data_IF_866559602440
#
_entry.id   IF_866559602440
#
_cell.length_a   1.000
_cell.length_b   1.000
_cell.length_c   1.000
_cell.angle_alpha   90.00
_cell.angle_beta   90.00
_cell.angle_gamma   90.00
#
_symmetry.space_group_name_H-M   'P 1'
#
loop_
_entity.id
_entity.type
_entity.pdbx_description
1 polymer ?
#
# COMPACT_ATOMS: atom_id res chain seq x y z
N UNK A 1 -8.19 18.27 8.78
CA UNK A 1 -7.60 18.49 7.45
C UNK A 1 -6.28 18.81 8.25
N UNK A 2 -5.12 18.03 7.93
CA UNK A 2 -3.83 18.33 8.38
C UNK A 2 -3.07 19.36 7.50
N UNK A 3 -2.78 20.33 8.50
CA UNK A 3 -1.61 21.51 7.75
C UNK A 3 -0.32 21.00 7.56
N UNK A 4 -0.61 20.45 6.63
CA UNK A 4 1.06 19.73 5.98
C UNK A 4 2.03 20.88 5.31
N UNK A 5 3.56 21.06 5.71
CA UNK A 5 4.29 21.96 5.10
C UNK A 5 4.46 20.91 3.72
N UNK A 6 3.77 21.74 2.66
CA UNK A 6 4.27 21.31 0.75
C UNK A 6 5.42 21.19 0.98
N UNK A 7 6.60 20.47 0.57
CA UNK A 7 7.86 20.26 1.49
C UNK A 7 8.12 19.37 0.06
N UNK A 8 8.30 19.36 -1.44
CA UNK A 8 8.90 18.27 -2.44
C UNK A 8 10.54 18.60 -2.33
N UNK A 9 10.81 19.01 -1.36
CA UNK A 9 12.57 19.20 -1.18
C UNK A 9 13.24 19.71 -0.08
N UNK A 10 12.79 19.31 1.27
CA UNK A 10 13.71 19.89 2.40
C UNK A 10 13.21 18.56 3.64
N UNK A 11 13.12 17.49 3.15
CA UNK A 11 13.87 16.50 3.89
C UNK A 11 15.08 16.28 3.94
N UNK A 12 15.66 15.98 5.47
CA UNK A 12 17.22 15.39 5.45
C UNK A 12 17.19 14.06 5.38
N UNK A 13 16.90 13.62 4.40
CA UNK A 13 17.10 12.31 4.03
C UNK A 13 17.98 12.09 3.11
N UNK A 14 19.06 11.22 3.18
CA UNK A 14 20.24 11.05 2.39
C UNK A 14 19.32 9.94 0.78
N UNK A 15 20.45 10.33 0.40
CA UNK A 15 19.73 9.23 -0.71
C UNK A 15 19.10 7.81 -0.42
N UNK A 16 19.78 7.18 0.04
CA UNK A 16 19.62 5.64 0.90
C UNK A 16 18.13 5.55 1.29
N UNK A 17 17.44 6.42 1.80
CA UNK A 17 16.67 6.99 2.36
C UNK A 17 15.35 7.08 1.62
N UNK A 18 15.41 7.97 0.62
CA UNK A 18 15.06 8.23 -0.10
C UNK A 18 14.62 7.38 -1.15
N UNK A 19 15.41 6.33 -1.36
CA UNK A 19 14.52 5.05 -2.31
C UNK A 19 14.13 3.80 -1.11
N UNK A 20 14.59 3.99 -0.12
CA UNK A 20 13.76 3.52 0.92
C UNK A 20 12.34 3.63 0.89
N UNK A 21 12.28 5.01 1.02
CA UNK A 21 10.81 5.59 1.20
C UNK A 21 10.04 5.71 -0.20
N UNK A 22 10.66 5.62 -0.89
CA UNK A 22 9.72 5.25 -2.39
C UNK A 22 9.50 3.67 -2.32
N UNK A 23 10.45 3.18 -2.48
CA UNK A 23 9.96 1.52 -2.02
C UNK A 23 8.98 1.03 -1.12
N UNK A 24 8.54 1.97 0.17
CA UNK A 24 7.53 1.48 1.01
C UNK A 24 6.22 2.17 0.58
N UNK A 25 6.43 3.43 -0.12
CA UNK A 25 5.37 4.22 -0.49
C UNK A 25 4.55 3.17 -1.65
N UNK A 26 5.32 2.72 -2.72
CA UNK A 26 4.78 1.60 -3.67
C UNK A 26 3.78 0.72 -3.10
N UNK A 27 4.92 -0.29 -2.28
CA UNK A 27 4.55 -1.23 -1.96
C UNK A 27 3.02 -1.55 -0.43
N UNK A 28 3.15 -0.18 -0.19
CA UNK A 28 2.28 0.08 1.31
C UNK A 28 1.13 0.45 0.27
N UNK A 29 0.93 1.37 -0.40
CA UNK A 29 0.27 1.87 -1.50
C UNK A 29 -0.92 1.11 -2.11
N UNK A 30 0.12 0.08 -2.71
CA UNK A 30 -0.50 -1.10 -3.68
C UNK A 30 -1.27 -2.22 -2.91
N UNK A 31 -0.94 -2.70 -1.72
CA UNK A 31 -1.69 -3.69 -0.88
C UNK A 31 -2.51 -2.69 0.44
N UNK A 32 -2.46 -1.69 0.86
CA UNK A 32 -2.78 -1.03 1.83
C UNK A 32 -4.14 0.15 0.84
N UNK A 33 -4.88 0.62 1.77
CA UNK A 33 -6.01 1.64 1.58
C UNK A 33 -5.74 2.45 2.03
N UNK A 34 -4.61 3.25 1.69
CA UNK A 34 -3.64 4.27 2.33
C UNK A 34 -4.36 5.76 2.05
N UNK A 35 -4.58 6.54 2.63
CA UNK A 35 -4.99 7.90 2.51
C UNK A 35 -3.89 9.08 2.38
N UNK A 36 -2.93 8.63 3.76
CA UNK A 36 -2.05 9.89 3.24
C UNK A 36 -0.75 9.18 4.25
N UNK A 37 0.31 9.61 3.67
CA UNK A 37 1.89 8.95 4.78
C UNK A 37 2.81 10.42 4.54
N UNK A 38 2.76 10.47 6.23
CA UNK A 38 3.74 11.70 6.63
C UNK A 38 4.83 11.56 7.33
N UNK A 39 6.13 11.94 7.26
CA UNK A 39 7.29 11.89 7.88
C UNK A 39 7.13 12.75 8.91
N UNK A 40 7.49 12.29 10.24
CA UNK A 40 7.77 13.26 11.69
C UNK A 40 9.17 12.83 12.54
N UNK A 41 8.99 13.28 13.90
CA UNK A 41 9.93 13.42 14.69
C UNK A 41 11.41 13.99 14.75
N UNK A 42 12.28 13.54 15.37
CA UNK A 42 13.69 13.77 15.14
C UNK A 42 14.47 14.49 13.74
N UNK A 43 14.27 13.04 12.93
CA UNK A 43 14.63 13.34 11.58
C UNK A 43 14.23 14.96 10.61
N UNK A 44 12.68 15.07 10.84
CA UNK A 44 11.79 15.94 10.44
C UNK A 44 12.08 17.63 11.28
N UNK A 45 12.95 17.59 12.74
CA UNK A 45 13.02 18.53 13.31
C UNK A 45 14.48 19.00 13.39
N UNK A 46 15.62 18.12 12.66
CA UNK A 46 16.77 18.41 12.33
C UNK A 46 17.65 18.00 13.61
N UNK A 47 17.20 17.53 14.64
CA UNK A 47 17.20 17.20 15.83
C UNK A 47 18.21 15.39 15.72
N UNK A 48 17.96 14.89 14.87
CA UNK A 48 18.24 13.35 14.39
C UNK A 48 20.26 13.18 14.68
N UNK A 49 20.62 11.78 15.11
CA UNK A 49 21.89 11.73 14.76
C UNK A 49 21.82 10.35 13.69
N UNK A 50 22.99 9.86 13.57
CA UNK A 50 23.23 8.82 12.76
C UNK A 50 22.21 7.41 13.13
N UNK A 51 22.26 7.48 14.16
CA UNK A 51 21.20 6.09 14.59
C UNK A 51 19.62 6.39 14.94
N UNK A 52 19.56 7.43 14.52
CA UNK A 52 17.41 7.57 15.23
C UNK A 52 16.62 7.42 13.86
N UNK A 53 15.46 6.74 14.20
CA UNK A 53 14.67 6.28 13.55
C UNK A 53 13.78 7.37 12.66
N UNK A 54 13.78 7.05 11.77
CA UNK A 54 12.77 8.02 10.54
C UNK A 54 11.42 7.59 10.82
N UNK A 55 10.54 7.96 11.80
CA UNK A 55 9.14 8.40 11.95
C UNK A 55 7.95 8.64 10.92
N UNK A 56 7.50 7.47 10.73
CA UNK A 56 6.73 7.30 9.65
C UNK A 56 4.97 6.94 9.91
N UNK A 57 4.17 8.46 9.57
CA UNK A 57 2.68 8.10 9.71
C UNK A 57 2.40 7.53 8.37
N UNK A 58 1.41 6.62 8.52
CA UNK A 58 0.22 6.06 7.57
C UNK A 58 -0.71 6.09 8.04
N UNK A 59 -1.54 6.98 7.49
CA UNK A 59 -3.41 7.34 7.50
C UNK A 59 -3.74 6.20 6.45
N UNK A 60 -4.76 5.64 6.89
CA UNK A 60 -5.75 4.52 6.14
C UNK A 60 -7.34 5.07 6.24
N UNK A 61 -7.83 4.87 4.94
CA UNK A 61 -9.00 5.30 4.81
C UNK A 61 -9.98 4.84 5.36
N UNK A 62 -9.42 3.28 6.21
CA UNK A 62 -10.50 2.17 6.86
C UNK A 62 -9.54 1.91 8.08
N UNK A 63 -10.33 1.67 9.01
CA UNK A 63 -9.50 0.76 9.97
C UNK A 63 -8.82 -0.25 9.78
N UNK A 64 -7.77 -0.68 9.51
CA UNK A 64 -6.94 -2.33 9.12
C UNK A 64 -6.82 -2.76 10.85
N UNK A 65 -6.91 -4.15 10.33
CA UNK A 65 -6.92 -4.87 11.62
C UNK A 65 -5.43 -5.33 11.89
N UNK A 66 -5.54 -6.18 13.02
CA UNK A 66 -3.82 -6.10 13.68
C UNK A 66 -3.36 -6.88 12.53
N UNK A 67 -3.42 -7.72 12.21
CA UNK A 67 -2.76 -8.60 11.28
C UNK A 67 -2.19 -7.69 9.70
N UNK A 68 -3.05 -7.13 9.35
CA UNK A 68 -2.84 -5.72 8.39
C UNK A 68 -1.79 -4.70 9.03
N UNK A 69 -1.97 -4.36 10.13
CA UNK A 69 -0.99 -3.35 10.31
C UNK A 69 0.47 -4.25 10.47
N UNK A 70 0.42 -5.38 11.17
CA UNK A 70 1.75 -5.94 11.55
C UNK A 70 2.29 -6.31 10.24
N UNK A 71 1.73 -6.45 8.71
CA UNK A 71 1.98 -6.98 7.87
C UNK A 71 2.61 -5.58 6.96
N UNK A 72 2.32 -4.41 7.41
CA UNK A 72 2.72 -2.48 7.11
C UNK A 72 4.32 -3.08 7.43
N UNK A 73 4.28 -2.95 9.15
CA UNK A 73 5.62 -3.22 9.41
C UNK A 73 6.25 -3.93 8.98
N UNK A 74 6.21 -5.60 8.85
CA UNK A 74 7.03 -6.42 7.96
C UNK A 74 7.48 -5.75 6.57
N UNK A 75 6.46 -5.39 5.70
CA UNK A 75 6.96 -4.37 4.67
C UNK A 75 8.18 -3.51 4.87
N UNK A 76 7.70 -2.55 6.33
CA UNK A 76 8.73 -1.83 6.28
C UNK A 76 10.27 -2.13 6.72
N UNK A 77 10.14 -3.24 7.86
CA UNK A 77 11.17 -3.83 8.48
C UNK A 77 12.26 -4.66 6.82
N UNK A 78 11.61 -5.39 6.21
CA UNK A 78 12.02 -5.37 4.60
C UNK A 78 13.00 -5.00 4.21
N UNK A 79 12.56 -3.45 4.25
CA UNK A 79 13.15 -2.40 2.91
C UNK A 79 13.99 -1.88 4.15
N UNK A 80 13.85 -1.43 5.12
CA UNK A 80 15.19 -1.71 6.60
C UNK A 80 16.47 -1.81 6.35
N UNK A 81 15.74 -3.51 6.19
CA UNK A 81 17.15 -4.26 5.78
C UNK A 81 17.72 -4.27 4.88
N UNK A 82 16.81 -3.89 3.51
CA UNK A 82 17.40 -4.15 2.21
C UNK A 82 18.55 -3.09 1.97
N UNK A 83 18.16 -1.69 2.68
CA UNK A 83 18.74 -0.44 2.49
C UNK A 83 19.55 0.04 3.26
N UNK A 84 19.35 -0.40 4.17
CA UNK A 84 20.57 -0.13 5.63
C UNK A 84 19.54 1.24 6.34
N UNK A 85 18.26 1.36 6.78
CA UNK A 85 17.45 1.98 6.99
C UNK A 85 16.90 1.87 8.54
N UNK A 86 16.66 2.78 8.97
CA UNK A 86 15.34 2.91 10.16
C UNK A 86 14.41 3.03 10.08
N UNK A 87 13.39 2.96 9.17
CA UNK A 87 12.21 3.58 8.91
C UNK A 87 11.05 2.92 10.71
N UNK A 88 10.48 3.66 11.07
CA UNK A 88 9.57 3.30 12.28
C UNK A 88 8.01 3.67 11.70
N UNK A 89 6.87 2.80 11.78
CA UNK A 89 5.79 3.07 11.20
C UNK A 89 4.73 3.21 12.40
N UNK A 90 3.74 4.66 12.20
CA UNK A 90 2.62 4.70 12.83
C UNK A 90 1.36 4.41 11.89
N UNK A 91 0.71 2.90 12.34
CA UNK A 91 -0.23 3.03 11.35
C UNK A 91 -1.87 3.54 11.92
N UNK A 92 -2.62 4.39 11.42
CA UNK A 92 -3.41 4.47 12.13
C UNK A 92 -4.86 4.75 10.58
N UNK A 93 -6.27 4.78 10.81
CA UNK A 93 -7.00 4.56 10.23
C UNK A 93 -7.33 6.17 10.42
N UNK A 94 -7.80 7.04 9.28
CA UNK A 94 -8.40 9.03 9.53
C UNK A 94 -9.51 9.10 11.00
N UNK A 95 -10.73 8.40 10.78
CA UNK A 95 -11.61 8.72 11.73
C UNK A 95 -10.80 8.33 13.42
N UNK A 96 -9.72 7.59 13.54
CA UNK A 96 -8.87 7.46 14.62
C UNK A 96 -8.18 8.39 14.42
N UNK A 97 -7.49 9.19 13.49
CA UNK A 97 -6.75 10.33 13.40
C UNK A 97 -6.76 11.43 14.04
N UNK A 98 -8.19 11.85 12.97
CA UNK A 98 -8.78 13.04 13.63
C UNK A 98 -10.04 13.02 14.80
N UNK A 99 -10.52 12.08 15.33
CA UNK A 99 -11.16 12.04 16.40
C UNK A 99 -11.27 10.75 17.56
N UNK A 100 -10.19 10.29 17.05
CA UNK A 100 -10.15 9.35 17.77
C UNK A 100 -9.06 9.52 18.97
N UNK A 101 -8.96 8.38 20.34
CA UNK A 101 -7.91 8.32 21.51
C UNK A 101 -6.56 9.61 20.89
N UNK A 102 -6.22 9.28 19.89
CA UNK A 102 -4.70 9.40 19.16
C UNK A 102 -5.02 11.14 18.74
N UNK A 103 -5.95 11.57 18.67
CA UNK A 103 -5.96 13.16 18.29
C UNK A 103 -6.16 13.87 19.82
N UNK A 104 -5.81 13.22 21.07
CA UNK A 104 -5.26 14.21 22.03
C UNK A 104 -4.12 14.12 22.52
N UNK A 105 -3.15 12.92 21.61
CA UNK A 105 -1.81 12.48 22.33
C UNK A 105 -0.87 13.50 21.38
N UNK A 106 0.44 14.10 22.21
CA UNK A 106 1.05 14.65 21.55
C UNK A 106 1.50 14.76 20.69
N UNK A 107 1.55 13.16 20.17
CA UNK A 107 2.03 12.58 18.75
C UNK A 107 1.10 13.57 17.42
N UNK A 108 0.05 13.79 17.75
CA UNK A 108 -0.96 14.45 16.83
C UNK A 108 -0.78 15.47 16.71
N UNK A 109 -0.62 16.50 18.13
CA UNK A 109 0.21 18.05 17.82
C UNK A 109 1.32 17.66 16.92
N UNK A 110 2.35 16.85 17.38
CA UNK A 110 3.51 16.97 17.11
C UNK A 110 3.66 16.61 15.34
N UNK A 111 2.87 16.34 14.97
CA UNK A 111 2.65 15.71 13.41
C UNK A 111 1.60 16.75 12.93
N UNK A 112 0.91 17.37 13.43
CA UNK A 112 0.14 18.27 12.79
C UNK A 112 1.23 19.54 12.67
N UNK A 113 1.73 19.82 13.57
CA UNK A 113 2.84 20.99 13.91
C UNK A 113 4.22 20.84 12.83
N UNK A 114 4.55 19.89 12.90
CA UNK A 114 5.98 19.55 11.86
C UNK A 114 6.03 18.32 11.20
N UNK A 115 4.83 17.88 11.17
CA UNK A 115 5.28 16.68 10.47
C UNK A 115 4.73 16.87 8.77
N UNK A 116 5.70 16.16 7.91
CA UNK A 116 5.94 16.22 6.32
C UNK A 116 5.03 15.87 5.40
N UNK A 117 4.78 15.87 4.64
CA UNK A 117 3.75 15.47 4.02
C UNK A 117 4.32 14.53 2.89
N UNK A 118 4.75 13.33 2.73
CA UNK A 118 5.30 12.60 1.90
C UNK A 118 4.33 11.86 0.26
N UNK A 119 3.37 11.94 0.68
CA UNK A 119 2.47 11.14 -0.13
C UNK A 119 0.88 11.17 0.15
N UNK A 120 0.38 11.88 -0.59
CA UNK A 120 -1.46 11.67 -0.47
C UNK A 120 -2.12 10.99 -1.53
N UNK A 121 -3.02 10.20 -1.40
CA UNK A 121 -3.77 9.86 -2.31
C UNK A 121 -4.36 9.95 -3.62
N UNK A 122 -4.69 11.83 -3.35
CA UNK A 122 -4.96 12.68 -4.04
C UNK A 122 -3.90 14.10 -4.39
N UNK A 123 -2.55 13.40 -4.27
CA UNK A 123 -1.79 14.53 -4.44
C UNK A 123 -2.36 15.07 -5.77
N UNK A 124 -1.86 16.74 -5.77
CA UNK A 124 -1.91 17.86 -6.96
C UNK A 124 -1.87 16.82 -8.14
N UNK A 125 -2.65 16.53 -8.88
CA UNK A 125 -1.96 15.98 -10.18
C UNK A 125 -1.25 17.39 -11.24
N UNK A 126 0.03 16.92 -11.93
CA UNK A 126 0.84 17.71 -12.07
C UNK A 126 0.13 18.33 -13.45
N UNK A 127 0.50 19.69 -13.82
CA UNK A 127 -0.13 20.35 -15.20
C UNK A 127 0.82 19.50 -16.50
N UNK A 128 1.82 19.22 -16.12
CA UNK A 128 2.64 18.53 -16.58
C UNK A 128 3.61 17.09 -16.51
N UNK A 129 3.89 16.29 -17.15
CA UNK A 129 4.75 15.17 -16.49
C UNK A 129 5.77 15.62 -17.37
N UNK A 130 7.32 15.70 -17.15
CA UNK A 130 8.67 16.10 -18.17
C UNK A 130 8.90 14.81 -18.38
N UNK A 131 8.91 13.70 -17.88
CA UNK A 131 9.04 12.12 -18.59
C UNK A 131 7.79 11.51 -18.46
N UNK A 132 8.26 10.69 -19.12
CA UNK A 132 7.19 9.12 -18.86
C UNK A 132 7.56 8.97 -17.74
N UNK A 133 8.47 8.58 -17.33
CA UNK A 133 9.11 7.78 -15.82
C UNK A 133 8.58 8.39 -14.44
N UNK A 134 8.48 9.72 -14.79
CA UNK A 134 7.58 10.59 -13.82
C UNK A 134 6.26 10.43 -13.59
N UNK A 135 5.54 10.24 -14.94
CA UNK A 135 4.00 10.14 -15.00
C UNK A 135 4.18 8.40 -14.44
N UNK A 136 4.65 7.56 -15.10
CA UNK A 136 4.56 6.07 -14.19
C UNK A 136 4.75 6.26 -13.17
N UNK A 137 6.02 6.45 -12.33
CA UNK A 137 6.23 7.04 -10.65
C UNK A 137 4.48 7.06 -9.86
N UNK A 138 4.48 8.54 -10.83
CA UNK A 138 2.49 9.46 -10.33
C UNK A 138 1.59 8.15 -10.20
N UNK A 139 1.66 7.39 -11.50
CA UNK A 139 0.11 6.42 -11.23
C UNK A 139 0.76 4.87 -10.66
N UNK A 140 2.02 4.55 -10.68
CA UNK A 140 2.09 3.52 -9.52
C UNK A 140 1.79 3.24 -8.01
N UNK A 141 1.30 5.00 -7.56
CA UNK A 141 0.88 5.07 -6.31
C UNK A 141 -0.44 5.38 -6.49
N UNK A 142 -0.88 6.32 -7.50
CA UNK A 142 -2.23 6.57 -7.51
C UNK A 142 -3.46 6.16 -8.44
N UNK A 143 -4.55 6.18 -7.71
CA UNK A 143 -5.37 5.19 -8.75
C UNK A 143 -6.42 6.34 -9.45
N UNK A 144 -6.58 6.29 -10.72
CA UNK A 144 -7.18 7.21 -11.78
C UNK A 144 -8.63 7.34 -11.70
N UNK A 145 -9.41 6.80 -10.77
CA UNK A 145 -10.43 6.98 -9.80
C UNK A 145 -10.93 8.16 -9.18
N UNK A 146 -9.68 8.65 -8.15
CA UNK A 146 -9.73 9.77 -7.21
C UNK A 146 -9.43 10.92 -8.44
N UNK A 147 -8.84 11.18 -9.90
CA UNK A 147 -9.10 12.12 -10.86
C UNK A 147 -9.84 12.37 -11.80
N UNK A 148 -11.47 11.37 -11.60
CA UNK A 148 -12.41 11.32 -12.68
C UNK A 148 -12.63 13.12 -13.15
N UNK A 149 -12.77 14.11 -11.91
CA UNK A 149 -13.21 15.22 -12.94
C UNK A 149 -12.23 15.98 -13.83
N UNK A 150 -11.09 15.50 -13.63
CA UNK A 150 -9.80 15.82 -14.53
C UNK A 150 -9.82 15.09 -16.14
N UNK A 151 -10.70 13.55 -15.97
CA UNK A 151 -10.12 13.40 -17.45
C UNK A 151 -11.45 13.89 -18.19
N UNK A 152 -11.08 13.51 -19.74
CA UNK A 152 -11.73 13.05 -21.00
C UNK A 152 -11.95 11.88 -21.34
N UNK A 153 -13.12 11.64 -21.31
CA UNK A 153 -13.30 10.63 -22.25
C UNK A 153 -12.72 10.04 -23.73
N UNK A 154 -12.41 9.21 -24.23
CA UNK A 154 -11.41 8.96 -25.20
C UNK A 154 -12.39 7.63 -25.87
N UNK A 155 -12.24 7.75 -27.06
CA UNK A 155 -12.97 6.30 -27.63
C UNK A 155 -11.99 6.12 -28.04
N UNK A 156 -11.53 4.17 -28.04
CA UNK A 156 -10.46 3.67 -28.47
C UNK A 156 -10.39 2.72 -28.86
N UNK A 157 -9.79 2.42 -29.80
CA UNK A 157 -10.49 0.87 -30.66
C UNK A 157 -9.47 -0.04 -30.07
N UNK A 158 -9.63 -1.29 -28.96
CA UNK A 158 -8.52 -1.97 -28.62
C UNK A 158 -8.92 -3.17 -29.61
N UNK A 159 -8.13 -3.87 -30.21
CA UNK A 159 -7.92 -5.11 -30.86
C UNK A 159 -7.42 -6.29 -30.10
N UNK A 160 -8.45 -6.99 -28.82
CA UNK A 160 -8.07 -7.55 -27.93
C UNK A 160 -8.50 -9.41 -28.60
N UNK A 161 -7.67 -10.28 -28.76
CA UNK A 161 -7.48 -11.38 -29.30
C UNK A 161 -7.63 -12.76 -28.40
N UNK A 162 -9.00 -13.31 -27.87
CA UNK A 162 -8.78 -14.25 -26.46
C UNK A 162 -7.74 -14.80 -26.24
N UNK A 163 -7.64 -14.84 -25.12
CA UNK A 163 -6.47 -16.29 -24.38
C UNK A 163 -7.35 -17.13 -23.97
N UNK A 164 -7.56 -18.98 -24.43
CA UNK A 164 -8.37 -19.35 -23.80
C UNK A 164 -7.42 -20.28 -22.87
N UNK A 165 -7.76 -20.26 -21.50
CA UNK A 165 -7.17 -21.03 -20.34
C UNK A 165 -7.73 -22.00 -20.43
N UNK A 166 -7.33 -23.10 -20.50
CA UNK A 166 -7.62 -24.48 -19.76
C UNK A 166 -7.82 -24.81 -18.47
N UNK A 167 -8.85 -24.69 -17.48
CA UNK A 167 -8.70 -25.09 -16.44
C UNK A 167 -9.15 -26.10 -15.88
N UNK A 168 -8.24 -27.09 -15.47
CA UNK A 168 -8.11 -28.77 -15.00
C UNK A 168 -8.94 -28.73 -13.58
N UNK A 169 -10.68 -28.60 -13.81
CA UNK A 169 -11.04 -29.06 -12.70
C UNK A 169 -10.36 -30.39 -12.04
N UNK A 170 -9.71 -30.74 -10.41
CA UNK A 170 -9.45 -31.85 -10.43
C UNK A 170 -10.79 -32.17 -9.88
N UNK A 171 -11.24 -33.39 -10.32
CA UNK A 171 -12.34 -34.26 -9.47
C UNK A 171 -11.72 -35.35 -8.48
N UNK A 172 -11.84 -35.12 -7.28
CA UNK A 172 -11.80 -35.96 -6.40
C UNK A 172 -12.94 -37.05 -6.26
N UNK A 173 -12.82 -38.17 -6.65
CA UNK A 173 -13.30 -39.33 -6.75
C UNK A 173 -14.16 -39.45 -5.28
N UNK A 174 -15.31 -39.31 -4.63
CA UNK A 174 -15.34 -39.66 -3.19
C UNK A 174 -15.81 -41.30 -3.59
N UNK A 175 -14.85 -42.36 -2.62
CA UNK A 175 -15.18 -43.84 -2.56
C UNK A 175 -16.42 -43.44 -1.67
N UNK A 176 -17.58 -43.68 -2.19
CA UNK A 176 -18.71 -44.68 -1.30
C UNK A 176 -18.80 -45.60 -1.59
N UNK A 177 -19.15 -47.01 -0.38
CA UNK A 177 -19.13 -48.17 -0.97
C UNK A 177 -20.44 -48.34 -0.65
N UNK A 178 -20.62 -49.55 -1.24
CA UNK A 178 -22.27 -50.38 -1.23
C UNK A 178 -21.99 -51.73 -2.11
N UNK A 179 -21.96 -52.69 -1.33
CA UNK A 179 -22.36 -53.86 -1.45
C UNK A 179 -22.82 -54.75 -3.21
N UNK A 180 -22.20 -55.99 -3.17
CA UNK A 180 -22.41 -56.94 -3.09
C UNK A 180 -24.23 -57.63 -4.16
N UNK A 181 -23.86 -58.11 -5.07
CA UNK A 181 -25.00 -59.31 -5.34
C UNK A 181 -24.08 -60.21 -6.14
N UNK A 182 -23.97 -61.30 -5.72
CA UNK A 182 -23.55 -62.28 -6.35
C UNK A 182 -24.68 -62.82 -6.97
N UNK A 183 -24.79 -63.49 -8.22
CA UNK A 183 -25.83 -64.72 -8.95
C UNK A 183 -25.36 -65.69 -9.85
N UNK A 184 -25.54 -66.90 -9.55
CA UNK A 184 -24.93 -68.03 -10.05
C UNK A 184 -25.82 -68.42 -11.22
N UNK A 185 -25.37 -69.37 -12.32
CA UNK A 185 -26.05 -70.31 -13.13
C UNK A 185 -26.27 -69.55 -14.50
N UNK A 186 -25.52 -70.01 -15.25
CA UNK A 186 -25.49 -71.23 -15.68
C UNK A 186 -24.70 -72.06 -17.18
N UNK A 187 -24.14 -72.82 -17.48
CA UNK A 187 -23.64 -73.06 -18.89
C UNK A 187 -24.01 -73.21 -20.15
N UNK A 188 -23.46 -73.23 -20.83
CA UNK A 188 -23.68 -74.29 -22.20
C UNK A 188 -23.15 -73.96 -23.66
N UNK A 189 -21.81 -74.68 -23.46
CA UNK A 189 -21.21 -74.93 -24.69
C UNK A 189 -21.38 -74.49 -26.55
#
# INVERSE_FOLDING_TARGET
MMNYKNSKYELPLNNTEHHALQKIKSIVTAQFPVEQMALFGSVVRGEADEESDIDLLVVTRQPLNRRERHQITDIVCEVNLEYGTNFSTLVVDGDAWDRGPISLLSIHEEVQREGVSVWHSKDPLPETFETFEEMAEFWNTHDVTDYEDFLTPIEATVAASPQRRIIKLGGRRSAVGGQLEQDMSGDHE
#
